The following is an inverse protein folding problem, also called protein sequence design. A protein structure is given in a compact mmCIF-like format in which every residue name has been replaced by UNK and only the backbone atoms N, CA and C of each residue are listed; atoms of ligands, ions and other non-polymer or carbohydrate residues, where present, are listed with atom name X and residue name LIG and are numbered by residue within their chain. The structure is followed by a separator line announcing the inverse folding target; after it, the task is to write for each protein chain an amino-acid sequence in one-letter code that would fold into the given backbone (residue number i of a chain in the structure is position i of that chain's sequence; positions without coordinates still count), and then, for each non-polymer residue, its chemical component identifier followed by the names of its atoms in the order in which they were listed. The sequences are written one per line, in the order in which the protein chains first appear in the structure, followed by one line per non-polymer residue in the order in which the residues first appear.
data_IF_143557685485
#
_entry.id   IF_143557685485
#
_cell.length_a   1.000
_cell.length_b   1.000
_cell.length_c   1.000
_cell.angle_alpha   90.00
_cell.angle_beta   90.00
_cell.angle_gamma   90.00
#
_symmetry.space_group_name_H-M   'P 1'
#
loop_
_entity.id
_entity.type
_entity.pdbx_description
1 polymer ?
#
# COMPACT_ATOMS: atom_id res chain seq x y z
N UNK A 1 16.61 -2.61 15.67
CA UNK A 1 16.12 -2.90 15.69
C UNK A 1 15.45 -3.21 14.91
N UNK A 2 15.85 -2.77 14.53
CA UNK A 2 15.59 -3.42 14.65
C UNK A 2 15.22 -3.78 13.39
N UNK A 3 15.37 -3.46 13.37
CA UNK A 3 15.24 -3.61 12.20
C UNK A 3 14.47 -4.95 11.80
N UNK A 4 14.98 -4.69 12.16
CA UNK A 4 14.49 -5.18 12.01
C UNK A 4 13.70 -5.38 11.01
N UNK A 5 13.83 -5.20 11.75
CA UNK A 5 13.04 -5.67 11.20
C UNK A 5 12.66 -6.09 9.80
N UNK A 6 12.98 -5.48 10.00
CA UNK A 6 12.91 -6.10 8.88
C UNK A 6 13.26 -6.19 7.74
N UNK A 7 13.19 -5.42 8.55
CA UNK A 7 13.49 -6.20 7.02
C UNK A 7 13.00 -7.20 6.57
N UNK A 8 12.30 -8.08 7.12
CA UNK A 8 12.12 -9.34 6.44
C UNK A 8 11.03 -9.38 5.47
N UNK A 9 9.69 -8.94 5.37
CA UNK A 9 8.94 -9.62 3.92
C UNK A 9 8.47 -7.76 3.47
N UNK A 10 9.40 -6.77 3.27
CA UNK A 10 9.33 -5.40 2.81
C UNK A 10 8.18 -5.49 1.99
N UNK A 11 8.26 -6.47 1.04
CA UNK A 11 7.84 -5.99 -0.39
C UNK A 11 6.31 -6.47 -0.39
N UNK A 12 5.94 -7.12 0.62
CA UNK A 12 4.51 -6.71 0.96
C UNK A 12 3.37 -5.78 1.73
N UNK A 13 4.39 -5.06 2.28
CA UNK A 13 3.99 -3.56 2.71
C UNK A 13 4.26 -2.80 1.93
N UNK A 14 4.38 -3.14 0.66
CA UNK A 14 4.65 -1.71 -0.24
C UNK A 14 4.07 -1.78 -1.30
N UNK A 15 3.52 -0.92 -1.90
CA UNK A 15 2.09 -1.14 -2.75
C UNK A 15 2.75 -0.67 -4.49
N UNK A 16 2.85 -1.25 -5.35
CA UNK A 16 3.39 -1.01 -6.55
C UNK A 16 2.27 -0.50 -7.14
N UNK A 17 2.01 0.51 -7.55
CA UNK A 17 0.96 1.21 -8.47
C UNK A 17 1.35 0.94 -10.19
N UNK A 18 2.42 0.35 -10.29
CA UNK A 18 2.85 0.14 -11.67
C UNK A 18 2.24 -1.15 -12.59
N UNK A 19 2.39 -2.37 -11.44
CA UNK A 19 1.70 -3.52 -11.60
C UNK A 19 0.31 -3.49 -11.48
N UNK A 20 -0.22 -3.81 -12.52
CA UNK A 20 -1.80 -4.06 -12.39
C UNK A 20 -2.24 -4.91 -11.61
N UNK A 21 -1.78 -6.18 -11.21
CA UNK A 21 -2.22 -7.24 -10.36
C UNK A 21 -1.99 -6.45 -9.07
N UNK A 22 -1.06 -5.86 -8.96
CA UNK A 22 -1.12 -4.81 -7.26
C UNK A 22 -2.27 -3.89 -6.99
N UNK A 23 -1.99 -3.17 -8.14
CA UNK A 23 -3.67 -2.73 -7.88
C UNK A 23 -4.91 -3.12 -7.73
N UNK A 24 -4.92 -4.27 -8.29
CA UNK A 24 -6.26 -4.84 -8.08
C UNK A 24 -6.02 -5.85 -6.66
N UNK A 25 -5.35 -6.05 -6.63
CA UNK A 25 -5.66 -6.91 -5.00
C UNK A 25 -5.56 -5.48 -4.14
N UNK A 26 -4.86 -4.89 -4.53
CA UNK A 26 -4.83 -3.53 -2.89
C UNK A 26 -6.29 -3.11 -2.96
N UNK A 27 -6.51 -2.47 -4.06
CA UNK A 27 -8.07 -2.02 -4.07
C UNK A 27 -9.17 -2.96 -3.79
N UNK A 28 -9.01 -4.43 -4.07
CA UNK A 28 -10.03 -5.22 -3.31
C UNK A 28 -9.49 -5.25 -2.01
N UNK A 29 -8.50 -5.54 -1.29
CA UNK A 29 -7.85 -5.43 0.33
C UNK A 29 -8.37 -4.24 0.89
N UNK A 30 -8.55 -3.12 0.92
CA UNK A 30 -8.80 -2.07 0.74
C UNK A 30 -9.82 -1.66 1.05
N UNK A 31 -10.35 -2.04 -0.48
CA UNK A 31 -12.10 -1.47 -0.15
C UNK A 31 -12.09 -0.32 -0.92
N UNK A 32 -11.60 0.28 -2.13
CA UNK A 32 -11.40 1.33 -2.71
C UNK A 32 -11.21 1.10 -3.70
N UNK A 33 -11.75 2.25 -5.07
CA UNK A 33 -10.86 2.34 -6.28
C UNK A 33 -9.41 2.54 -6.40
N UNK A 34 -9.18 2.41 -7.58
CA UNK A 34 -7.90 2.70 -8.61
C UNK A 34 -7.58 4.00 -8.42
N UNK A 35 -8.60 4.94 -8.36
CA UNK A 35 -8.24 6.48 -8.45
C UNK A 35 -7.96 6.56 -6.76
N UNK A 36 -8.66 6.28 -5.88
CA UNK A 36 -8.49 6.02 -4.67
C UNK A 36 -6.94 5.53 -3.70
N UNK A 37 -6.79 4.89 -4.46
CA UNK A 37 -5.45 4.07 -3.90
C UNK A 37 -4.23 4.46 -4.55
N UNK A 38 -4.44 5.46 -5.82
CA UNK A 38 -3.52 6.08 -6.25
C UNK A 38 -3.31 7.69 -5.51
N UNK A 39 -4.22 7.84 -4.87
CA UNK A 39 -4.33 9.47 -4.17
C UNK A 39 -3.71 9.16 -2.90
N UNK A 40 -4.18 8.07 -2.48
CA UNK A 40 -3.36 7.56 -0.83
C UNK A 40 -1.90 7.49 -0.80
N UNK A 41 -1.41 6.47 -1.96
CA UNK A 41 -0.14 6.28 -2.33
C UNK A 41 0.64 8.24 -2.20
N UNK A 42 0.09 8.43 -2.99
CA UNK A 42 0.46 9.82 -3.53
C UNK A 42 1.02 10.91 -2.58
N UNK A 43 -0.05 10.19 -1.32
CA UNK A 43 -0.27 11.41 -0.24
C UNK A 43 0.82 10.93 0.67
N UNK A 44 0.86 9.99 0.92
CA UNK A 44 1.66 9.36 2.45
C UNK A 44 2.80 8.19 1.56
N UNK A 45 3.12 7.66 0.13
CA UNK A 45 4.28 6.84 -0.54
C UNK A 45 3.44 5.46 -0.26
N UNK A 46 4.51 4.80 -0.63
CA UNK A 46 4.12 3.60 -1.30
C UNK A 46 3.65 2.30 0.35
N UNK A 47 3.78 2.75 1.51
CA UNK A 47 3.85 2.03 2.35
C UNK A 47 2.43 1.44 2.81
N UNK A 48 2.07 0.62 2.84
CA UNK A 48 0.29 0.00 3.09
C UNK A 48 -0.15 0.34 4.29
N UNK A 49 0.68 0.75 5.20
CA UNK A 49 0.09 0.74 6.58
C UNK A 49 -0.16 2.18 6.74
N UNK A 50 0.81 3.01 5.84
CA UNK A 50 0.57 4.27 5.77
C UNK A 50 -0.66 4.91 4.82
N UNK A 51 -0.66 3.84 3.98
CA UNK A 51 -2.10 4.72 2.56
C UNK A 51 -3.39 3.62 3.28
N UNK A 52 -3.57 2.51 4.34
CA UNK A 52 -4.21 2.24 4.79
C UNK A 52 -4.75 3.36 5.69
N UNK A 53 -4.27 3.94 7.02
CA UNK A 53 -4.49 4.76 7.84
C UNK A 53 -4.74 6.01 6.90
N UNK A 54 -4.54 6.44 5.54
CA UNK A 54 -4.72 7.71 4.82
C UNK A 54 -6.53 7.52 4.55
N UNK A 55 -7.16 5.83 3.85
CA UNK A 55 -7.82 5.47 3.62
C UNK A 55 -8.84 5.63 5.01
N UNK A 56 -8.69 5.49 5.88
CA UNK A 56 -9.47 5.10 6.96
C UNK A 56 -9.98 3.72 7.17
N UNK A 57 -8.95 3.08 6.67
CA UNK A 57 -9.45 1.30 6.42
C UNK A 57 -8.42 0.49 7.63
#
# INVERSE_FOLDING_TARGET
MDDKKNTGAPDRDRINLQEDYEVQYWTKALGVSADELRQAVDAVGTSADAVRRQLGK
#
